data_IF_530541188406
#
_entry.id   IF_530541188406
#
_cell.length_a   1.000
_cell.length_b   1.000
_cell.length_c   1.000
_cell.angle_alpha   90.00
_cell.angle_beta   90.00
_cell.angle_gamma   90.00
#
_symmetry.space_group_name_H-M   'P 1'
#
loop_
_entity.id
_entity.type
_entity.pdbx_description
1 polymer ?
#
# COMPACT_ATOMS: atom_id res chain seq x y z
N UNK A 1 27.05 9.43 12.87
CA UNK A 1 26.42 7.81 13.62
C UNK A 1 26.07 7.15 12.59
N UNK A 2 26.95 5.53 12.78
CA UNK A 2 26.75 4.58 11.58
C UNK A 2 25.43 3.64 12.01
N UNK A 3 24.25 3.86 11.02
CA UNK A 3 23.60 3.14 11.56
C UNK A 3 23.77 1.29 11.57
N UNK A 4 23.54 0.43 12.39
CA UNK A 4 23.81 -0.44 12.80
C UNK A 4 23.08 -1.02 11.38
N UNK A 5 23.52 -2.28 10.65
CA UNK A 5 22.66 -2.96 9.77
C UNK A 5 21.31 -3.48 10.22
N UNK A 6 20.19 -3.47 9.64
CA UNK A 6 19.40 -4.15 10.03
C UNK A 6 19.05 -5.22 10.11
N UNK A 7 18.65 -5.97 10.93
CA UNK A 7 17.90 -7.65 11.16
C UNK A 7 17.49 -7.67 9.73
N UNK A 8 17.77 -8.47 8.76
CA UNK A 8 16.67 -9.02 8.11
C UNK A 8 15.75 -9.67 8.05
N UNK A 9 16.54 -10.97 8.53
CA UNK A 9 15.53 -11.72 9.69
C UNK A 9 14.37 -11.72 10.55
N UNK A 10 14.29 -10.60 11.15
CA UNK A 10 13.67 -9.79 12.00
C UNK A 10 12.57 -9.22 10.87
N UNK A 11 13.15 -8.58 10.13
CA UNK A 11 12.28 -7.52 9.34
C UNK A 11 11.60 -8.59 8.70
N UNK A 12 12.21 -9.64 8.23
CA UNK A 12 11.22 -10.42 7.11
C UNK A 12 9.94 -11.44 8.14
N UNK A 13 10.30 -11.46 9.29
CA UNK A 13 9.40 -12.27 10.68
C UNK A 13 8.14 -11.24 10.16
N UNK A 14 8.32 -9.60 10.52
CA UNK A 14 7.18 -8.79 11.10
C UNK A 14 6.82 -8.74 9.92
N UNK A 15 7.51 -8.72 8.75
CA UNK A 15 6.17 -8.10 7.15
C UNK A 15 5.89 -9.66 7.15
N UNK A 16 5.85 -10.74 7.29
CA UNK A 16 5.13 -12.14 7.40
C UNK A 16 3.86 -11.79 8.61
N UNK A 17 3.90 -11.54 9.46
CA UNK A 17 2.87 -10.96 10.27
C UNK A 17 2.04 -10.03 10.12
N UNK A 18 2.69 -9.35 9.58
CA UNK A 18 1.95 -7.88 8.78
C UNK A 18 0.62 -8.43 7.61
N UNK A 19 1.23 -9.10 6.94
CA UNK A 19 1.12 -9.86 5.49
C UNK A 19 -0.29 -10.68 6.24
N UNK A 20 0.19 -11.48 7.27
CA UNK A 20 -0.96 -12.23 8.04
C UNK A 20 -2.11 -11.69 8.65
N UNK A 21 -1.89 -10.84 9.34
CA UNK A 21 -3.06 -9.48 9.89
C UNK A 21 -3.80 -8.66 8.63
N UNK A 22 -3.20 -8.42 7.83
CA UNK A 22 -3.47 -7.22 7.07
C UNK A 22 -4.10 -7.84 5.99
N UNK A 23 -3.92 -9.18 5.41
CA UNK A 23 -4.01 -9.81 4.14
C UNK A 23 -3.48 -9.12 3.01
N UNK A 24 -2.74 -7.93 3.15
CA UNK A 24 -2.09 -7.32 1.68
C UNK A 24 -0.80 -7.42 1.92
N UNK A 25 -0.44 -7.26 0.76
CA UNK A 25 1.39 -7.40 0.73
C UNK A 25 1.51 -6.68 -0.71
N UNK A 26 2.85 -7.54 -1.28
CA UNK A 26 3.29 -6.65 -3.16
C UNK A 26 1.51 -7.29 -3.75
N UNK A 27 1.76 -6.53 -4.96
CA UNK A 27 0.94 -6.74 -5.86
C UNK A 27 1.32 -7.29 -7.00
N UNK A 28 1.50 -8.45 -7.17
CA UNK A 28 1.86 -9.14 -8.28
C UNK A 28 0.83 -9.68 -9.54
N UNK A 29 -0.84 -10.05 -9.18
CA UNK A 29 -1.71 -10.56 -9.15
C UNK A 29 -2.85 -9.57 -9.46
N UNK A 30 -4.27 -9.76 -9.69
CA UNK A 30 -5.40 -9.33 -9.73
C UNK A 30 -6.38 -9.81 -8.22
N UNK A 31 -5.57 -10.82 -7.81
CA UNK A 31 -6.19 -11.49 -6.27
C UNK A 31 -5.58 -10.07 -5.31
N UNK A 32 -4.12 -10.02 -5.74
CA UNK A 32 -3.26 -9.25 -4.67
C UNK A 32 -4.17 -7.73 -4.56
N UNK A 33 -4.30 -7.12 -6.19
CA UNK A 33 -4.83 -6.22 -6.51
C UNK A 33 -6.15 -5.71 -5.85
N UNK A 34 -7.00 -6.47 -5.94
CA UNK A 34 -8.46 -7.08 -5.35
C UNK A 34 -8.21 -6.47 -3.63
N UNK A 35 -7.50 -7.17 -3.32
CA UNK A 35 -7.53 -7.12 -1.49
C UNK A 35 -6.71 -6.38 -1.29
N UNK A 36 -5.67 -5.62 -1.68
CA UNK A 36 -4.75 -4.44 -1.48
C UNK A 36 -6.25 -2.93 -1.74
N UNK A 37 -6.98 -2.96 -2.84
CA UNK A 37 -7.91 -2.08 -3.33
C UNK A 37 -8.82 -2.33 -1.97
N UNK A 38 -8.94 -3.44 -1.44
CA UNK A 38 -10.12 -3.52 -0.59
C UNK A 38 -9.57 -2.84 0.99
N UNK A 39 -8.41 -2.60 1.10
CA UNK A 39 -7.87 -2.46 2.30
C UNK A 39 -7.50 -0.58 2.40
N UNK A 40 -7.25 -0.21 0.70
CA UNK A 40 -7.45 0.95 0.69
C UNK A 40 -8.68 1.64 1.12
N UNK A 41 -9.42 1.13 0.39
CA UNK A 41 -10.92 1.33 0.41
C UNK A 41 -11.60 1.33 2.16
N UNK A 42 -11.36 0.48 3.37
CA UNK A 42 -11.48 0.06 4.72
C UNK A 42 -10.42 1.14 5.52
N UNK A 43 -9.25 2.20 4.97
CA UNK A 43 -8.42 2.91 5.45
C UNK A 43 -9.10 3.95 5.65
N UNK A 44 -9.62 4.54 4.58
CA UNK A 44 -10.40 5.37 3.66
C UNK A 44 -11.62 5.68 4.60
N UNK A 45 -12.66 4.65 4.70
CA UNK A 45 -13.63 4.71 5.34
C UNK A 45 -13.42 4.79 6.67
N UNK A 46 -12.58 4.29 7.63
CA UNK A 46 -12.21 4.07 8.99
C UNK A 46 -12.15 5.71 9.17
N UNK A 47 -11.36 6.25 8.39
CA UNK A 47 -11.20 7.51 8.91
C UNK A 47 -12.28 8.99 8.15
N UNK A 48 -13.00 8.33 7.00
CA UNK A 48 -14.13 9.28 6.48
C UNK A 48 -14.45 11.02 7.44
N UNK A 49 -14.70 10.07 8.23
CA UNK A 49 -15.22 11.15 9.77
C UNK A 49 -14.31 11.92 10.76
N UNK A 50 -12.82 11.36 10.56
CA UNK A 50 -12.29 11.69 11.61
C UNK A 50 -11.06 13.06 11.20
N UNK A 51 -11.09 13.66 12.36
CA UNK A 51 -10.18 14.91 11.99
C UNK A 51 -8.71 14.23 11.62
N UNK A 52 -8.39 13.10 11.98
CA UNK A 52 -7.05 12.48 11.22
C UNK A 52 -6.96 12.07 9.63
N UNK A 53 -8.31 12.08 9.23
CA UNK A 53 -8.38 11.84 7.73
C UNK A 53 -7.24 12.89 6.69
N UNK A 54 -7.03 14.12 7.52
CA UNK A 54 -6.08 14.80 6.83
C UNK A 54 -4.60 15.08 7.00
N UNK A 55 -4.95 13.95 8.41
CA UNK A 55 -3.60 14.37 9.63
C UNK A 55 -2.82 13.18 8.45
N UNK A 56 -1.07 13.76 8.21
CA UNK A 56 -0.28 13.19 7.71
C UNK A 56 0.56 12.55 8.69
N UNK A 57 0.15 12.41 10.29
CA UNK A 57 0.95 11.86 11.26
C UNK A 57 0.24 10.40 11.25
N UNK A 58 -1.05 10.44 11.02
CA UNK A 58 -1.73 9.22 11.76
C UNK A 58 -1.40 8.05 11.02
N UNK A 59 -0.87 6.74 11.83
CA UNK A 59 -0.33 5.87 11.66
C UNK A 59 -1.07 5.23 10.13
N UNK A 60 -2.36 5.14 10.09
CA UNK A 60 -3.20 4.73 8.46
C UNK A 60 -2.70 5.55 7.78
N UNK A 61 -2.22 6.86 7.42
CA UNK A 61 -1.32 7.81 6.42
C UNK A 61 -0.89 7.20 5.47
N UNK A 62 0.33 6.96 6.06
CA UNK A 62 1.51 6.32 6.14
C UNK A 62 1.41 4.94 4.99
N UNK A 63 0.52 3.62 5.76
CA UNK A 63 -0.37 2.84 5.35
C UNK A 63 -0.70 2.84 4.04
N UNK A 64 -2.01 3.98 4.07
CA UNK A 64 -2.46 4.27 2.78
C UNK A 64 -1.66 5.02 1.37
N UNK A 65 -0.10 5.57 1.37
CA UNK A 65 0.22 6.13 0.89
C UNK A 65 1.43 4.90 0.17
N UNK A 66 1.76 4.04 1.14
CA UNK A 66 2.14 2.76 0.89
C UNK A 66 1.57 1.79 0.06
N UNK A 67 0.45 1.42 0.28
CA UNK A 67 -0.54 0.80 -0.65
C UNK A 67 -1.03 1.22 -2.11
N UNK A 68 -1.39 2.47 -1.72
CA UNK A 68 -1.63 3.19 -3.14
C UNK A 68 -0.57 3.49 -3.92
N UNK A 69 0.51 3.53 -3.75
CA UNK A 69 1.67 3.41 -4.64
C UNK A 69 1.74 2.12 -5.19
N UNK A 70 1.79 1.29 -4.84
CA UNK A 70 1.35 -0.53 -4.71
C UNK A 70 0.44 -0.83 -6.26
N UNK A 71 -0.42 -0.45 -5.77
CA UNK A 71 -1.70 -0.02 -6.62
C UNK A 71 -1.42 0.61 -7.88
N UNK A 72 -1.13 1.81 -7.82
CA UNK A 72 -0.35 2.15 -9.43
C UNK A 72 0.62 1.92 -9.84
N UNK A 73 1.53 1.06 -9.28
CA UNK A 73 2.65 0.56 -10.16
C UNK A 73 1.90 -0.83 -10.86
N UNK A 74 1.64 -1.59 -9.83
CA UNK A 74 0.22 -2.42 -11.39
C UNK A 74 -0.52 -2.26 -11.83
N UNK A 75 -1.29 -0.96 -11.63
CA UNK A 75 -1.99 -0.49 -12.65
C UNK A 75 -1.29 0.23 -14.23
N UNK A 76 0.12 0.57 -13.79
CA UNK A 76 0.53 1.09 -15.23
C UNK A 76 1.28 0.03 -15.73
N UNK A 77 1.67 -1.36 -15.22
CA UNK A 77 2.15 -2.48 -16.21
C UNK A 77 1.11 -2.96 -16.67
N UNK A 78 -0.47 -3.08 -16.35
CA UNK A 78 -1.35 -3.60 -16.56
C UNK A 78 -2.37 -3.19 -17.39
N UNK A 79 -2.40 -1.88 -17.27
CA UNK A 79 -4.06 -0.99 -17.52
C UNK A 79 -3.18 0.05 -18.61
N UNK A 80 -2.13 0.34 -19.90
CA UNK A 80 -1.22 1.19 -19.97
C UNK A 80 -2.21 2.02 -20.65
N UNK A 81 -2.08 2.92 -20.23
CA UNK A 81 -3.12 4.24 -21.01
C UNK A 81 -2.78 4.90 -22.30
N UNK A 82 -3.58 4.32 -23.06
CA UNK A 82 -2.94 4.09 -24.70
C UNK A 82 -2.98 5.87 -25.25
N UNK A 83 -1.30 5.88 -25.16
CA UNK A 83 -0.95 6.89 -25.58
C UNK A 83 -1.61 7.97 -26.25
N UNK A 84 -2.65 9.11 -25.90
CA UNK A 84 -3.27 9.73 -26.71
C UNK A 84 -2.55 10.14 -28.12
N UNK A 85 -3.07 9.51 -29.39
CA UNK A 85 -2.71 9.85 -30.58
C UNK A 85 -3.04 11.55 -30.50
N UNK A 86 -1.67 12.27 -30.40
CA UNK A 86 -2.51 13.95 -30.74
C UNK A 86 -2.84 13.94 -32.01
N UNK A 87 -3.66 14.45 -32.49
CA UNK A 87 -3.84 14.70 -33.86
C UNK A 87 -3.32 15.95 -33.84
#
# INVERSE_FOLDING_TARGET
MNAASPDLIEVARSYAEFRAIAGVGAVRSEADYSRTLAMVEAILDETRNQPAREDATHPLADLLDLLSASLRSYEADHYPIPAQKSH
#
